data_IF_435020739186
#
_entry.id   IF_435020739186
#
_cell.length_a   1.000
_cell.length_b   1.000
_cell.length_c   1.000
_cell.angle_alpha   90.00
_cell.angle_beta   90.00
_cell.angle_gamma   90.00
#
_symmetry.space_group_name_H-M   'P 1'
#
loop_
_entity.id
_entity.type
_entity.pdbx_description
1 polymer ?
#
# COMPACT_ATOMS: atom_id res chain seq x y z
N UNK A 1 21.49 0.70 6.91
CA UNK A 1 20.36 0.22 7.89
C UNK A 1 19.82 -1.17 7.13
N UNK A 2 19.09 -1.83 8.31
CA UNK A 2 18.26 -3.10 7.39
C UNK A 2 17.00 -2.53 7.66
N UNK A 3 16.73 -1.60 7.55
CA UNK A 3 15.14 -0.93 7.84
C UNK A 3 14.72 -0.59 6.06
N UNK A 4 15.38 -1.21 5.14
CA UNK A 4 15.05 -0.90 3.64
C UNK A 4 13.46 -1.39 3.70
N UNK A 5 12.76 -1.65 4.35
CA UNK A 5 11.42 -2.47 4.27
C UNK A 5 10.87 -2.16 2.41
N UNK A 6 10.47 -1.13 2.02
CA UNK A 6 10.25 -0.83 1.01
C UNK A 6 11.07 -1.27 -0.24
N UNK A 7 11.94 -1.79 -0.15
CA UNK A 7 12.57 -2.19 -1.48
C UNK A 7 12.64 -3.88 -1.00
N UNK A 8 12.53 -4.17 0.61
CA UNK A 8 12.37 -6.02 0.25
C UNK A 8 10.88 -6.20 -0.22
N UNK A 9 10.07 -4.79 0.26
CA UNK A 9 8.42 -5.65 -0.51
C UNK A 9 8.19 -5.10 -1.58
N UNK A 10 8.96 -4.16 -2.60
CA UNK A 10 9.19 -4.31 -3.72
C UNK A 10 9.81 -5.76 -4.54
N UNK A 11 10.71 -6.17 -4.12
CA UNK A 11 11.20 -7.45 -4.77
C UNK A 11 10.43 -8.42 -4.40
N UNK A 12 9.76 -8.94 -3.36
CA UNK A 12 8.47 -9.49 -3.32
C UNK A 12 7.15 -9.45 -4.15
N UNK A 13 6.85 -8.36 -4.57
CA UNK A 13 6.22 -7.79 -4.96
C UNK A 13 6.14 -7.89 -7.10
N UNK A 14 7.49 -7.86 -7.22
CA UNK A 14 7.97 -7.97 -8.37
C UNK A 14 8.59 -9.58 -9.49
N UNK A 15 8.86 -10.11 -7.87
CA UNK A 15 8.95 -11.10 -8.00
C UNK A 15 7.25 -12.13 -8.57
N UNK A 16 6.59 -11.67 -8.00
CA UNK A 16 5.06 -12.55 -8.24
C UNK A 16 4.88 -11.83 -8.89
N UNK A 17 4.39 -10.75 -9.36
CA UNK A 17 3.23 -10.12 -10.04
C UNK A 17 4.14 -9.18 -11.08
N UNK A 18 5.45 -8.80 -11.33
CA UNK A 18 6.17 -8.41 -12.46
C UNK A 18 5.92 -6.65 -12.18
N UNK A 19 5.34 -6.38 -11.52
CA UNK A 19 4.67 -4.67 -11.07
C UNK A 19 5.47 -4.38 -9.41
N UNK A 20 5.39 -3.33 -9.25
CA UNK A 20 5.96 -2.82 -8.29
C UNK A 20 4.86 -2.67 -7.54
N UNK A 21 4.80 -1.68 -5.85
CA UNK A 21 3.58 -1.42 -4.92
C UNK A 21 3.36 -0.32 -5.46
N UNK A 22 2.62 0.14 -4.73
CA UNK A 22 2.27 1.85 -5.19
C UNK A 22 1.82 1.83 -3.63
N UNK A 23 2.89 3.42 -3.48
CA UNK A 23 2.46 4.11 -1.88
C UNK A 23 1.80 5.35 -1.85
N UNK A 24 0.81 5.55 -1.31
CA UNK A 24 -0.25 6.18 -1.61
C UNK A 24 -0.29 7.33 -0.20
N UNK A 25 -0.67 8.62 -0.04
CA UNK A 25 -0.81 9.18 1.12
C UNK A 25 -1.98 9.57 0.98
N UNK A 26 -2.32 8.95 2.25
CA UNK A 26 -3.81 8.88 2.14
C UNK A 26 -4.60 10.05 3.02
N UNK A 27 -3.41 10.52 3.87
CA UNK A 27 -3.42 11.78 4.82
C UNK A 27 -2.23 12.42 4.97
N UNK A 28 -2.30 13.87 5.16
CA UNK A 28 -0.87 14.83 5.37
C UNK A 28 -1.32 15.35 6.34
N UNK A 29 -0.08 16.01 7.42
CA UNK A 29 -0.50 17.06 7.77
C UNK A 29 -1.21 18.27 7.62
N UNK A 30 -2.03 19.06 8.21
CA UNK A 30 -2.55 20.11 7.78
C UNK A 30 -1.60 21.45 7.73
N UNK A 31 -1.90 21.72 7.25
CA UNK A 31 -1.19 23.81 7.34
C UNK A 31 -2.41 24.23 7.78
N UNK A 32 -3.47 24.10 8.53
CA UNK A 32 -4.49 24.60 8.80
C UNK A 32 -4.07 25.11 10.32
N UNK A 33 -4.72 25.87 11.41
CA UNK A 33 -4.82 26.51 12.38
C UNK A 33 -5.37 25.26 13.82
N UNK A 34 -5.76 24.42 13.10
CA UNK A 34 -6.43 23.53 14.12
C UNK A 34 -5.16 22.72 14.51
N UNK A 35 -5.00 23.44 15.87
CA UNK A 35 -3.98 22.80 17.12
C UNK A 35 -4.40 21.53 17.96
N UNK A 36 -5.55 21.19 17.30
CA UNK A 36 -6.22 19.98 17.88
C UNK A 36 -5.94 18.86 16.83
N UNK A 37 -5.98 19.11 15.75
CA UNK A 37 -5.08 18.30 14.49
C UNK A 37 -4.10 17.47 14.96
N UNK A 38 -3.67 16.25 15.09
CA UNK A 38 -2.94 15.77 14.73
C UNK A 38 -2.07 16.01 13.76
N UNK A 39 -0.80 16.22 13.60
CA UNK A 39 0.38 16.65 12.27
C UNK A 39 1.03 15.26 11.80
N UNK A 40 0.39 14.60 11.52
CA UNK A 40 0.92 12.73 10.87
C UNK A 40 0.40 12.76 9.36
N UNK A 41 1.31 12.27 8.47
CA UNK A 41 0.85 11.47 7.36
C UNK A 41 0.60 10.04 7.69
N UNK A 42 -0.53 9.69 6.80
CA UNK A 42 -1.13 8.27 6.46
C UNK A 42 -0.49 8.01 5.10
N UNK A 43 0.25 6.83 4.81
CA UNK A 43 0.82 5.82 3.91
C UNK A 43 0.11 4.75 3.90
N UNK A 44 -0.53 4.69 2.92
CA UNK A 44 -0.97 3.32 2.22
C UNK A 44 -0.62 2.32 1.26
N UNK A 45 0.22 1.38 1.28
CA UNK A 45 0.40 0.80 0.27
C UNK A 45 -0.48 -0.55 -0.57
N UNK A 46 -0.48 -0.70 -1.53
CA UNK A 46 -1.45 -1.46 -2.42
C UNK A 46 -0.87 -1.82 -3.74
N UNK A 47 -1.42 -2.76 -4.26
CA UNK A 47 -0.62 -3.70 -5.79
C UNK A 47 -2.11 -2.93 -6.74
N UNK A 48 -1.51 -2.27 -7.82
CA UNK A 48 -2.88 -1.86 -8.78
C UNK A 48 -2.30 -2.83 -10.42
N UNK A 49 -3.28 -3.43 -10.95
CA UNK A 49 -2.85 -3.93 -11.62
C UNK A 49 -4.02 -3.63 -12.93
N UNK A 50 -3.50 -3.50 -14.12
CA UNK A 50 -4.54 -2.79 -15.06
C UNK A 50 -4.49 -1.68 -15.37
N UNK A 51 -3.99 -0.34 -14.33
CA UNK A 51 -4.35 0.84 -14.30
C UNK A 51 -3.22 1.74 -13.56
N UNK A 52 -3.30 3.17 -14.14
CA UNK A 52 -2.55 3.69 -13.18
C UNK A 52 -2.89 3.95 -11.82
N UNK A 53 -2.43 3.88 -10.75
CA UNK A 53 -2.77 4.36 -9.18
C UNK A 53 -3.63 5.50 -9.16
N UNK A 54 -3.06 6.18 -9.96
CA UNK A 54 -3.90 7.90 -9.96
C UNK A 54 -5.44 8.19 -10.85
N UNK A 55 -5.65 6.98 -11.46
CA UNK A 55 -6.76 6.73 -11.95
C UNK A 55 -7.51 5.13 -11.63
N UNK A 56 -7.38 4.96 -10.27
CA UNK A 56 -7.93 4.35 -9.58
C UNK A 56 -8.54 4.55 -8.32
N UNK A 57 -9.61 4.01 -8.20
CA UNK A 57 -10.73 4.60 -7.30
C UNK A 57 -10.44 3.73 -6.25
N UNK A 58 -9.46 4.43 -5.19
CA UNK A 58 -8.78 4.03 -3.90
C UNK A 58 -9.74 3.33 -2.37
N UNK A 59 -11.05 4.13 -2.49
CA UNK A 59 -12.36 3.52 -1.93
C UNK A 59 -12.53 2.28 -2.20
N UNK A 60 -12.36 1.84 -3.26
CA UNK A 60 -12.95 0.47 -4.00
C UNK A 60 -12.10 -0.51 -3.75
N UNK A 61 -10.75 -0.03 -2.96
CA UNK A 61 -9.83 -1.29 -2.92
C UNK A 61 -10.43 -2.37 -2.46
N UNK A 62 -9.68 -3.91 -2.99
CA UNK A 62 -10.10 -5.28 -2.17
C UNK A 62 -9.11 -4.98 -1.15
N UNK A 63 -9.39 -5.32 -0.06
CA UNK A 63 -8.28 -5.34 1.68
C UNK A 63 -7.75 -6.85 1.79
N UNK A 64 -6.25 -6.92 0.87
CA UNK A 64 -5.70 -8.08 1.14
C UNK A 64 -6.07 -9.03 2.07
N UNK A 65 -6.35 -8.43 2.99
CA UNK A 65 -7.25 -9.56 4.57
C UNK A 65 -8.40 -9.98 4.16
N UNK A 66 -8.83 -10.16 3.21
CA UNK A 66 -10.49 -10.33 2.84
C UNK A 66 -10.17 -11.95 1.96
N UNK A 67 -8.65 -11.63 0.77
CA UNK A 67 -8.38 -12.79 0.22
C UNK A 67 -7.36 -13.46 0.43
N UNK A 68 -6.53 -12.93 1.58
CA UNK A 68 -5.42 -13.83 2.36
C UNK A 68 -4.09 -14.42 1.73
N UNK A 69 -4.24 -14.38 0.36
CA UNK A 69 -3.09 -15.05 -0.63
C UNK A 69 -2.80 -14.32 -1.80
N UNK A 70 -1.89 -14.63 -2.49
CA UNK A 70 -1.59 -14.24 -3.95
C UNK A 70 -1.99 -15.04 -4.79
N UNK A 71 -2.34 -15.91 -4.46
CA UNK A 71 -3.30 -17.09 -5.51
C UNK A 71 -4.60 -16.85 -5.97
N UNK A 72 -5.47 -16.12 -4.96
CA UNK A 72 -6.44 -15.77 -4.90
C UNK A 72 -6.32 -14.52 -5.66
N UNK A 73 -5.21 -13.38 -5.75
CA UNK A 73 -5.18 -12.38 -6.52
C UNK A 73 -4.85 -13.46 -7.99
N UNK A 74 -4.07 -13.69 -8.15
CA UNK A 74 -3.94 -14.46 -9.90
C UNK A 74 -5.35 -14.84 -10.06
N UNK A 75 -6.29 -15.40 -9.16
CA UNK A 75 -7.59 -16.01 -9.92
C UNK A 75 -8.40 -14.71 -10.04
N UNK A 76 -8.38 -13.83 -9.78
CA UNK A 76 -8.83 -12.46 -9.51
C UNK A 76 -8.79 -11.69 -11.32
N UNK A 77 -7.44 -11.80 -11.21
CA UNK A 77 -6.48 -11.00 -12.42
C UNK A 77 -6.87 -11.77 -13.69
N UNK A 78 -7.49 -13.23 -13.73
CA UNK A 78 -8.19 -14.40 -14.60
C UNK A 78 -9.44 -13.71 -15.19
N UNK A 79 -9.57 -12.71 -14.31
CA UNK A 79 -11.26 -12.48 -14.23
C UNK A 79 -10.78 -10.89 -14.90
N UNK A 80 -10.66 -10.40 -14.16
CA UNK A 80 -10.69 -8.58 -14.31
C UNK A 80 -9.02 -8.39 -15.21
N UNK A 81 -9.29 -7.55 -16.01
CA UNK A 81 -8.30 -6.13 -16.65
C UNK A 81 -7.84 -5.80 -15.59
N UNK A 82 -8.66 -5.32 -14.32
CA UNK A 82 -8.40 -4.27 -13.80
C UNK A 82 -8.66 -4.41 -12.04
N UNK A 83 -7.39 -4.33 -10.87
CA UNK A 83 -7.61 -5.00 -9.88
C UNK A 83 -6.86 -3.81 -9.00
N UNK A 84 -7.62 -3.32 -8.01
CA UNK A 84 -6.75 -2.67 -7.08
C UNK A 84 -6.69 -3.39 -5.96
N UNK A 85 -5.76 -3.72 -5.07
CA UNK A 85 -5.47 -4.42 -3.26
C UNK A 85 -4.82 -3.51 -2.97
N UNK A 86 -5.28 -3.69 -1.92
CA UNK A 86 -4.76 -2.55 -0.55
C UNK A 86 -4.25 -3.65 0.41
N UNK A 87 -2.89 -3.35 0.63
CA UNK A 87 -2.35 -4.20 1.91
C UNK A 87 -2.16 -3.68 3.17
N UNK A 88 -1.88 -2.57 3.44
CA UNK A 88 -1.49 -1.96 4.65
C UNK A 88 -1.22 -0.72 4.58
N UNK A 89 -1.58 0.17 5.81
CA UNK A 89 -1.32 1.46 5.95
C UNK A 89 -0.64 1.76 7.36
N UNK A 90 -0.28 2.65 7.54
CA UNK A 90 0.69 3.08 8.36
C UNK A 90 0.59 4.90 9.00
N UNK A 91 0.81 5.40 10.06
CA UNK A 91 1.24 6.68 10.47
C UNK A 91 2.16 7.10 11.18
N UNK A 92 2.87 7.99 10.68
CA UNK A 92 3.55 8.95 11.05
C UNK A 92 3.69 10.08 11.00
N UNK A 93 4.31 11.24 12.08
CA UNK A 93 4.99 12.27 11.48
C UNK A 93 5.99 12.63 10.73
N UNK A 94 6.91 11.65 10.19
CA UNK A 94 7.63 11.81 9.55
C UNK A 94 7.06 10.92 8.35
N UNK A 95 6.45 11.26 6.66
CA UNK A 95 6.40 10.27 5.52
C UNK A 95 7.06 9.50 5.41
N UNK A 96 8.34 9.10 5.26
CA UNK A 96 8.89 8.28 5.18
C UNK A 96 9.15 6.92 6.09
N UNK A 97 8.77 7.51 7.40
CA UNK A 97 8.81 6.96 8.34
C UNK A 97 7.19 5.71 8.47
N UNK A 98 6.61 6.47 8.03
CA UNK A 98 4.95 6.22 7.96
C UNK A 98 4.84 5.19 6.80
N UNK A 99 5.96 5.63 5.67
CA UNK A 99 5.79 4.55 4.43
C UNK A 99 6.79 3.30 4.67
N UNK A 100 7.93 3.48 5.59
CA UNK A 100 8.74 2.58 5.76
C UNK A 100 7.72 1.31 6.69
N UNK A 101 7.19 1.99 7.41
CA UNK A 101 6.18 1.12 8.36
C UNK A 101 5.23 0.20 8.12
N UNK A 102 4.74 1.08 6.69
CA UNK A 102 3.59 0.19 6.19
C UNK A 102 4.15 -0.97 5.20
N UNK A 103 5.45 -0.71 4.73
CA UNK A 103 5.50 -2.01 3.93
C UNK A 103 6.29 -2.62 5.00
N UNK A 104 6.95 -2.25 6.32
CA UNK A 104 6.93 -3.45 7.36
C UNK A 104 5.55 -4.97 7.76
N UNK A 105 4.69 -3.91 7.82
CA UNK A 105 3.22 -4.49 7.64
C UNK A 105 2.98 -5.28 6.71
N UNK A 106 3.12 -4.95 5.86
CA UNK A 106 2.97 -5.43 4.11
C UNK A 106 3.66 -6.47 4.32
N UNK A 107 4.98 -6.70 4.52
CA UNK A 107 5.88 -7.85 4.66
C UNK A 107 5.13 -9.19 5.39
N UNK A 108 4.57 -8.12 6.65
CA UNK A 108 4.52 -9.49 7.87
C UNK A 108 3.20 -10.25 7.26
N UNK A 109 2.08 -8.77 6.76
CA UNK A 109 0.94 -9.68 6.38
C UNK A 109 1.25 -10.57 4.83
N UNK A 110 1.67 -10.12 4.22
CA UNK A 110 1.68 -11.60 2.79
C UNK A 110 2.99 -12.65 3.31
N UNK A 111 3.25 -12.33 4.46
CA UNK A 111 4.39 -13.65 4.59
C UNK A 111 4.02 -14.81 5.15
#
# INVERSE_FOLDING_TARGET
NDDNYKNKLQVIIQKEFKITPDYVELKKPSSEQDVDAENIYIMGVFICFGQNIHNANIDNAIHFTTIESFVEIHKLLEQNNKLLIFLTKSEHKIKKKAEQQACENAIKLIS
#
